data_IF_800014901375
#
_entry.id   IF_800014901375
#
_cell.length_a   1.000
_cell.length_b   1.000
_cell.length_c   1.000
_cell.angle_alpha   90.00
_cell.angle_beta   90.00
_cell.angle_gamma   90.00
#
_symmetry.space_group_name_H-M   'P 1'
#
loop_
_entity.id
_entity.type
_entity.pdbx_description
1 polymer ?
#
# COMPACT_ATOMS: atom_id res chain seq x y z
N UNK A 1 -8.72 35.47 3.91
CA UNK A 1 -9.91 35.10 3.16
C UNK A 1 -9.65 34.30 2.13
N UNK A 2 -8.66 34.94 1.28
CA UNK A 2 -7.74 33.81 -0.05
C UNK A 2 -7.22 32.71 0.54
N UNK A 3 -6.64 32.90 2.07
CA UNK A 3 -5.72 31.31 2.99
C UNK A 3 -6.73 30.38 3.39
N UNK A 4 -8.15 30.27 3.50
CA UNK A 4 -9.24 29.65 3.86
C UNK A 4 -9.70 29.31 2.47
N UNK A 5 -9.76 30.15 1.30
CA UNK A 5 -10.09 29.39 0.19
C UNK A 5 -9.11 27.98 -0.19
N UNK A 6 -7.51 28.71 -0.70
CA UNK A 6 -6.28 27.66 -0.96
C UNK A 6 -6.68 26.47 -0.22
N UNK A 7 -7.07 26.30 1.32
CA UNK A 7 -7.28 25.68 2.15
C UNK A 7 -8.09 24.31 1.72
N UNK A 8 -9.23 25.17 0.96
CA UNK A 8 -10.49 24.23 1.11
C UNK A 8 -10.21 23.70 0.18
N UNK A 9 -9.81 24.62 -1.33
CA UNK A 9 -9.28 23.84 -2.39
C UNK A 9 -8.18 22.72 -2.27
N UNK A 10 -7.35 22.79 -1.58
CA UNK A 10 -6.14 21.62 -1.70
C UNK A 10 -6.86 20.44 -0.92
N UNK A 11 -7.99 20.48 0.03
CA UNK A 11 -8.92 19.59 0.90
C UNK A 11 -9.68 18.82 0.16
N UNK A 12 -10.21 19.62 -1.14
CA UNK A 12 -10.82 19.18 -2.54
C UNK A 12 -10.52 18.16 -3.08
N UNK A 13 -9.17 18.65 -3.60
CA UNK A 13 -8.14 18.09 -4.62
C UNK A 13 -8.13 16.76 -3.53
N UNK A 14 -7.78 16.51 -2.44
CA UNK A 14 -7.32 15.72 -1.69
C UNK A 14 -8.41 14.54 -1.84
N UNK A 15 -9.61 15.13 -1.86
CA UNK A 15 -10.35 14.12 -1.45
C UNK A 15 -10.89 13.42 -2.75
N UNK A 16 -10.65 14.11 -3.97
CA UNK A 16 -11.21 13.72 -5.51
C UNK A 16 -9.53 12.65 -5.65
N UNK A 17 -8.55 12.91 -5.49
CA UNK A 17 -7.11 12.03 -5.05
C UNK A 17 -7.20 10.89 -4.57
N UNK A 18 -8.03 11.09 -3.10
CA UNK A 18 -8.42 9.67 -2.67
C UNK A 18 -9.61 8.65 -3.26
N UNK A 19 -10.63 9.65 -3.84
CA UNK A 19 -11.49 8.46 -4.40
C UNK A 19 -11.41 7.65 -5.65
N UNK A 20 -10.30 8.48 -6.52
CA UNK A 20 -9.61 8.32 -7.56
C UNK A 20 -8.74 6.86 -7.29
N UNK A 21 -8.17 7.08 -6.46
CA UNK A 21 -7.12 5.58 -5.58
C UNK A 21 -8.03 4.64 -5.38
N UNK A 22 -9.12 4.95 -4.58
CA UNK A 22 -10.35 4.05 -4.21
C UNK A 22 -11.10 3.24 -5.59
N UNK A 23 -11.13 4.08 -6.48
CA UNK A 23 -11.93 3.10 -7.54
C UNK A 23 -10.56 2.94 -8.45
N UNK A 24 -9.41 3.06 -8.20
CA UNK A 24 -8.26 2.08 -9.03
C UNK A 24 -7.76 0.92 -8.19
N UNK A 25 -8.55 0.74 -7.15
CA UNK A 25 -8.27 -0.72 -5.94
C UNK A 25 -6.82 -0.43 -6.00
N UNK A 26 -6.05 0.38 -5.43
CA UNK A 26 -4.53 0.94 -5.41
C UNK A 26 -4.44 1.72 -4.07
N UNK A 27 -2.88 1.09 -3.38
CA UNK A 27 -2.46 0.96 -2.47
C UNK A 27 -0.96 1.45 -2.13
N UNK A 28 -0.81 2.45 -1.27
CA UNK A 28 0.82 2.81 -1.73
C UNK A 28 1.51 3.00 -0.96
N UNK A 29 1.96 1.55 -0.08
CA UNK A 29 2.99 1.49 0.94
C UNK A 29 4.58 2.27 0.39
N UNK A 30 4.81 3.66 1.37
CA UNK A 30 6.05 4.16 0.63
C UNK A 30 6.49 4.51 1.79
N UNK A 31 7.87 4.78 2.07
CA UNK A 31 9.14 4.92 3.12
C UNK A 31 9.16 4.03 4.57
N UNK A 32 9.43 4.29 5.37
CA UNK A 32 9.55 3.31 6.21
C UNK A 32 8.09 2.64 6.68
N UNK A 33 8.43 1.21 7.45
CA UNK A 33 7.00 0.73 7.66
C UNK A 33 7.23 0.82 9.09
N UNK A 34 6.23 1.93 9.68
CA UNK A 34 5.77 2.09 11.02
C UNK A 34 4.47 0.89 11.49
N UNK A 35 4.09 1.27 12.48
CA UNK A 35 2.83 0.91 13.02
C UNK A 35 2.08 1.45 12.37
N UNK A 36 1.80 2.70 12.37
CA UNK A 36 0.89 3.61 12.00
C UNK A 36 0.44 3.33 10.50
N UNK A 37 1.74 3.20 9.68
CA UNK A 37 1.23 2.87 8.32
C UNK A 37 0.99 1.74 8.12
N UNK A 38 1.03 0.46 8.61
CA UNK A 38 0.78 -0.76 8.95
C UNK A 38 -1.18 -0.94 9.12
N UNK A 39 -1.37 0.03 10.30
CA UNK A 39 -2.42 0.01 10.33
C UNK A 39 -3.04 1.09 9.47
N UNK A 40 -3.18 2.19 8.64
CA UNK A 40 -3.56 2.81 7.26
C UNK A 40 -3.63 1.80 6.27
N UNK A 41 -2.69 1.04 5.81
CA UNK A 41 -2.75 0.35 5.10
C UNK A 41 -4.27 -0.98 5.20
N UNK A 42 -4.10 -1.72 6.56
CA UNK A 42 -4.89 -2.71 6.31
C UNK A 42 -6.47 -2.44 6.19
N UNK A 43 -6.47 -1.11 6.95
CA UNK A 43 -7.52 -0.16 6.90
C UNK A 43 -7.58 0.19 5.15
N UNK A 44 -7.76 0.20 4.39
CA UNK A 44 -7.61 0.57 3.34
C UNK A 44 -8.16 -0.73 2.80
N UNK A 45 -6.76 -1.68 2.57
CA UNK A 45 -7.68 -3.31 2.39
C UNK A 45 -8.38 -3.22 2.51
N UNK A 46 -8.76 -3.57 3.70
CA UNK A 46 -10.22 -4.03 4.28
C UNK A 46 -11.63 -3.49 3.65
N UNK A 47 -11.25 -1.82 3.75
CA UNK A 47 -12.89 -1.15 2.82
C UNK A 47 -12.49 -1.08 1.66
N UNK A 48 -11.27 -1.77 0.85
CA UNK A 48 -11.98 -2.37 -0.58
C UNK A 48 -12.20 -3.75 -0.67
N UNK A 49 -11.79 -4.60 0.28
CA UNK A 49 -12.53 -5.87 0.00
C UNK A 49 -13.89 -5.84 0.35
N UNK A 50 -14.37 -5.12 1.50
CA UNK A 50 -15.30 -5.26 1.48
C UNK A 50 -16.46 -4.34 0.19
N UNK A 51 -15.74 -3.16 -0.24
CA UNK A 51 -16.72 -2.48 -1.21
C UNK A 51 -16.50 -4.14 -2.51
N UNK A 52 -15.55 -4.93 -2.71
CA UNK A 52 -15.86 -5.62 -4.22
C UNK A 52 -14.61 -6.47 -3.77
N UNK A 53 -15.03 -7.91 -4.08
CA UNK A 53 -13.62 -9.16 -4.62
C UNK A 53 -12.60 -8.80 -6.36
N UNK A 54 -12.48 -8.04 -6.53
CA UNK A 54 -11.96 -7.13 -7.75
C UNK A 54 -10.11 -7.40 -6.50
N UNK A 55 -9.20 -7.86 -7.50
CA UNK A 55 -8.14 -7.37 -7.32
C UNK A 55 -7.84 -6.34 -6.59
N UNK A 56 -6.67 -6.13 -5.81
CA UNK A 56 -6.01 -4.60 -4.79
C UNK A 56 -4.73 -4.72 -5.54
N UNK A 57 -4.29 -3.52 -6.01
CA UNK A 57 -2.95 -3.09 -6.21
C UNK A 57 -2.52 -2.76 -5.08
N UNK A 58 -1.43 -3.51 -4.61
CA UNK A 58 -0.11 -2.71 -3.37
C UNK A 58 1.11 -2.41 -3.79
N UNK A 59 1.26 -1.17 -3.97
CA UNK A 59 2.71 -0.72 -4.65
C UNK A 59 3.37 -0.62 -3.27
N UNK A 60 4.45 -0.56 -3.35
CA UNK A 60 5.64 -0.84 -2.09
C UNK A 60 6.87 -0.37 -2.79
N UNK A 61 7.61 0.85 -1.91
CA UNK A 61 8.71 1.15 -1.74
C UNK A 61 8.94 1.96 -1.10
N UNK A 62 10.05 0.76 -0.08
CA UNK A 62 10.35 0.98 1.54
C UNK A 62 12.06 0.35 1.48
N UNK A 63 12.39 1.09 2.47
CA UNK A 63 13.87 0.68 3.12
C UNK A 63 13.58 -0.51 4.30
N UNK A 64 12.50 -0.66 4.57
CA UNK A 64 12.04 -1.37 5.96
C UNK A 64 11.40 -0.81 6.57
N UNK A 65 11.64 -1.64 7.66
CA UNK A 65 11.33 -0.75 9.75
C UNK A 65 10.93 -1.54 10.40
N UNK A 66 9.54 -1.85 11.04
CA UNK A 66 9.31 -2.62 12.01
C UNK A 66 8.57 -4.21 11.99
N UNK A 67 9.18 -4.92 12.40
CA UNK A 67 9.25 -6.37 11.26
C UNK A 67 7.65 -6.57 11.70
N UNK A 68 6.96 -6.67 12.84
CA UNK A 68 5.34 -6.85 13.45
C UNK A 68 4.74 -6.13 12.51
N UNK A 69 4.96 -5.09 12.46
CA UNK A 69 4.02 -4.41 11.10
C UNK A 69 4.00 -4.61 9.70
N UNK A 70 5.61 -4.97 9.30
CA UNK A 70 5.24 -6.07 8.01
C UNK A 70 4.69 -7.30 8.32
N UNK A 71 4.75 -7.69 9.31
CA UNK A 71 3.66 -8.88 9.51
C UNK A 71 2.47 -9.01 9.17
N UNK A 72 2.15 -7.70 9.88
CA UNK A 72 0.47 -7.92 9.99
C UNK A 72 -0.13 -7.59 8.43
N UNK A 73 0.70 -6.94 7.82
CA UNK A 73 0.38 -6.48 6.66
C UNK A 73 0.50 -7.90 5.72
N UNK A 74 1.39 -8.23 5.46
CA UNK A 74 1.43 -10.01 5.05
C UNK A 74 0.73 -10.77 5.18
N UNK A 75 0.27 -10.79 6.53
CA UNK A 75 -1.34 -11.62 6.81
C UNK A 75 -2.59 -11.22 6.00
N UNK A 76 -2.33 -9.88 6.04
CA UNK A 76 -3.62 -9.30 5.82
C UNK A 76 -4.15 -9.50 4.44
N UNK A 77 -2.94 -9.72 3.54
CA UNK A 77 -2.69 -9.91 1.89
C UNK A 77 -3.58 -11.47 1.97
N UNK A 78 -2.89 -12.28 2.68
CA UNK A 78 -3.32 -13.64 3.09
C UNK A 78 -4.74 -13.96 3.24
N UNK A 79 -5.46 -13.12 4.29
CA UNK A 79 -6.48 -12.68 4.85
C UNK A 79 -7.55 -12.59 3.79
N UNK A 80 -7.34 -11.80 3.45
CA UNK A 80 -8.64 -10.49 2.55
C UNK A 80 -9.14 -12.17 1.60
N UNK A 81 -10.54 -11.60 0.60
CA UNK A 81 -10.89 -12.30 0.06
C UNK A 81 -10.22 -11.71 -1.62
N UNK A 82 -10.30 -10.64 -1.56
CA UNK A 82 -9.33 -10.05 -2.91
C UNK A 82 -8.21 -10.63 -2.76
N UNK A 83 -7.96 -10.65 -4.44
CA UNK A 83 -6.31 -10.79 -5.17
C UNK A 83 -5.50 -9.88 -4.89
N UNK A 84 -4.33 -9.97 -3.93
CA UNK A 84 -3.53 -8.97 -4.35
C UNK A 84 -2.25 -8.99 -4.80
N UNK A 85 -2.49 -8.13 -5.53
CA UNK A 85 -0.88 -7.89 -6.54
C UNK A 85 -0.10 -6.51 -5.58
N UNK A 86 0.99 -7.29 -5.61
CA UNK A 86 2.52 -6.46 -4.99
C UNK A 86 3.09 -6.22 -6.03
N UNK A 87 3.39 -4.47 -6.18
CA UNK A 87 4.10 -4.25 -7.45
C UNK A 87 5.67 -3.57 -6.35
N UNK A 88 6.68 -3.88 -6.40
CA UNK A 88 7.92 -3.55 -6.49
C UNK A 88 8.31 -2.26 -6.90
N UNK A 89 8.29 -0.90 -6.51
CA UNK A 89 9.06 -0.17 -7.12
C UNK A 89 10.19 0.79 -6.19
N UNK A 90 11.25 1.07 -6.88
CA UNK A 90 12.38 1.88 -6.09
C UNK A 90 13.17 0.59 -5.42
N UNK A 91 12.79 0.76 -4.25
CA UNK A 91 13.60 -0.29 -3.13
C UNK A 91 12.24 -1.33 -2.12
N UNK A 92 12.71 -2.63 -2.60
CA UNK A 92 11.72 -3.22 -1.59
C UNK A 92 12.71 -4.03 -0.79
N UNK A 93 12.73 -3.56 0.71
CA UNK A 93 13.87 -3.92 1.68
C UNK A 93 13.33 -3.97 3.13
N UNK A 94 13.85 -5.55 3.74
CA UNK A 94 13.72 -5.80 4.68
C UNK A 94 11.81 -6.13 5.45
N UNK A 95 11.53 -5.42 6.16
CA UNK A 95 10.09 -5.52 6.27
C UNK A 95 9.39 -5.36 5.43
N UNK A 96 9.65 -4.46 4.00
CA UNK A 96 8.83 -4.20 2.60
C UNK A 96 8.95 -5.48 1.75
N UNK A 97 10.03 -6.26 1.89
CA UNK A 97 10.07 -7.24 0.92
C UNK A 97 9.20 -8.81 1.63
N UNK A 98 9.36 -8.16 3.13
CA UNK A 98 8.57 -8.98 4.16
C UNK A 98 6.83 -9.01 3.52
N UNK A 99 6.14 -7.98 3.59
CA UNK A 99 4.93 -7.46 2.68
C UNK A 99 5.04 -7.74 1.17
N UNK A 100 6.10 -7.36 0.46
CA UNK A 100 6.31 -8.28 -1.29
C UNK A 100 5.80 -9.22 -1.02
N UNK A 101 6.29 -10.33 -0.31
CA UNK A 101 6.46 -11.83 -0.50
C UNK A 101 4.90 -12.88 0.22
N UNK A 102 4.01 -11.73 0.86
CA UNK A 102 2.62 -12.15 0.86
C UNK A 102 1.82 -12.44 -0.20
N UNK A 103 2.14 -12.02 -1.33
CA UNK A 103 0.86 -12.14 -2.37
C UNK A 103 1.64 -13.92 -2.83
N UNK A 104 0.71 -14.20 -3.70
CA UNK A 104 1.63 -15.59 -4.33
C UNK A 104 2.57 -15.00 -5.32
N UNK A 105 2.92 -16.17 -5.81
CA UNK A 105 4.23 -15.67 -6.80
C UNK A 105 3.42 -14.69 -8.14
N UNK A 106 2.78 -15.36 -8.55
CA UNK A 106 1.79 -14.87 -9.75
C UNK A 106 1.30 -13.54 -9.79
N UNK A 107 1.24 -13.33 -8.57
CA UNK A 107 0.93 -11.88 -8.45
C UNK A 107 1.84 -10.73 -7.71
N UNK A 108 3.11 -10.98 -7.68
CA UNK A 108 4.70 -10.33 -7.93
C UNK A 108 5.02 -9.38 -8.72
N UNK A 109 5.00 -8.32 -9.01
CA UNK A 109 5.46 -7.71 -9.69
C UNK A 109 6.08 -6.56 -9.36
N UNK A 110 7.30 -6.37 -10.37
CA UNK A 110 8.13 -4.92 -10.07
C UNK A 110 8.51 -4.13 -11.15
N UNK A 111 8.31 -3.13 -10.63
CA UNK A 111 9.13 -2.00 -12.23
C UNK A 111 10.41 -2.40 -12.27
N UNK A 112 10.85 -1.52 -13.74
CA UNK A 112 12.41 -2.05 -14.00
C UNK A 112 13.00 -1.22 -12.83
N UNK A 113 13.40 -0.19 -12.25
CA UNK A 113 14.27 -0.08 -11.38
C UNK A 113 14.33 -0.70 -9.94
N UNK A 114 13.53 -1.49 -9.94
CA UNK A 114 12.82 -1.87 -8.39
C UNK A 114 14.04 -2.78 -7.83
N UNK A 115 14.96 -2.38 -6.60
CA UNK A 115 15.86 -2.94 -5.92
C UNK A 115 15.22 -4.18 -4.68
N UNK A 116 15.40 -4.97 -4.56
CA UNK A 116 15.71 -6.01 -3.19
C UNK A 116 16.76 -6.42 -2.16
N UNK A 117 16.53 -5.87 -1.03
CA UNK A 117 17.44 -5.97 -0.13
C UNK A 117 17.12 -6.37 0.96
N UNK A 118 17.91 -7.49 1.21
CA UNK A 118 17.48 -8.73 2.23
C UNK A 118 18.51 -8.51 3.20
N UNK A 119 18.13 -8.57 4.71
CA UNK A 119 19.25 -8.75 5.44
C UNK A 119 19.38 -10.11 6.58
#
# INVERSE_FOLDING_TARGET
MEYLRTQSAERAKDHVSEAHFFKSRTVIIAGEITHQLAERTVKQMLALAEYSDDAINLIISSPGGHVESGDMVHDMIQFIRPRVRTIGSGWVASAGALIFVGAKIQDRYCLPNTRFLLH
#
